data_IF_717666632498
#
_entry.id   IF_717666632498
#
_cell.length_a   1.000
_cell.length_b   1.000
_cell.length_c   1.000
_cell.angle_alpha   90.00
_cell.angle_beta   90.00
_cell.angle_gamma   90.00
#
_symmetry.space_group_name_H-M   'P 1'
#
loop_
_entity.id
_entity.type
_entity.pdbx_description
1 polymer ?
#
# COMPACT_ATOMS: atom_id res chain seq x y z
N UNK A 1 30.16 13.65 6.04
CA UNK A 1 29.64 13.01 7.15
C UNK A 1 28.37 12.47 6.18
N UNK A 2 28.56 11.21 5.37
CA UNK A 2 27.61 10.38 4.56
C UNK A 2 26.34 10.19 5.66
N UNK A 3 25.28 10.48 5.64
CA UNK A 3 24.13 10.35 6.00
C UNK A 3 23.60 9.01 5.40
N UNK A 4 23.64 7.46 6.27
CA UNK A 4 23.19 5.93 5.82
C UNK A 4 21.27 6.30 5.70
N UNK A 5 21.23 6.03 4.28
CA UNK A 5 20.01 6.20 3.78
C UNK A 5 19.24 4.64 4.89
N UNK A 6 18.94 4.78 6.10
CA UNK A 6 18.14 3.57 6.32
C UNK A 6 17.00 3.37 5.36
N UNK A 7 17.11 2.05 4.59
CA UNK A 7 16.55 1.85 3.79
C UNK A 7 15.46 1.28 4.41
N UNK A 8 13.94 1.81 4.75
CA UNK A 8 12.79 1.40 5.23
C UNK A 8 12.72 0.14 4.46
N UNK A 9 12.52 -1.07 4.75
CA UNK A 9 12.31 -2.59 4.56
C UNK A 9 10.81 -2.55 4.94
N UNK A 10 9.93 -2.66 4.14
CA UNK A 10 8.46 -2.80 4.85
C UNK A 10 8.35 -4.40 4.46
N UNK A 11 8.18 -5.01 5.92
CA UNK A 11 8.36 -6.57 6.16
C UNK A 11 7.08 -6.62 5.77
N UNK A 12 7.38 -7.72 5.05
CA UNK A 12 6.32 -8.75 4.35
C UNK A 12 5.81 -9.61 5.27
N UNK A 13 4.09 -9.49 5.45
CA UNK A 13 3.39 -10.59 5.89
C UNK A 13 3.19 -11.52 5.46
N UNK A 14 3.32 -12.81 5.57
CA UNK A 14 2.35 -13.54 4.32
C UNK A 14 1.13 -14.55 6.08
N UNK A 15 0.42 -14.47 5.66
CA UNK A 15 -0.88 -15.35 6.42
C UNK A 15 -1.31 -16.15 6.04
N UNK A 16 -0.74 -17.27 6.29
CA UNK A 16 -0.92 -18.82 6.07
C UNK A 16 -2.70 -19.62 7.00
N UNK A 17 -3.23 -20.02 5.75
CA UNK A 17 -4.48 -20.24 5.81
C UNK A 17 -4.61 -21.64 5.54
N UNK A 18 -4.85 -22.78 6.06
CA UNK A 18 -5.12 -24.48 5.63
C UNK A 18 -6.79 -24.36 5.18
N UNK A 19 -6.92 -24.70 3.88
CA UNK A 19 -7.74 -24.61 3.03
C UNK A 19 -8.60 -26.05 3.71
N UNK A 20 -8.27 -26.79 3.95
CA UNK A 20 -8.81 -27.91 4.78
C UNK A 20 -9.70 -27.60 6.37
N UNK A 21 -9.40 -26.20 6.73
CA UNK A 21 -10.18 -25.78 8.06
C UNK A 21 -11.41 -25.11 7.66
N UNK A 22 -12.44 -25.85 8.00
CA UNK A 22 -13.62 -25.25 7.83
C UNK A 22 -14.25 -24.72 8.56
N UNK A 23 -13.67 -24.40 9.85
CA UNK A 23 -14.08 -23.39 10.97
C UNK A 23 -13.75 -22.24 10.98
N UNK A 24 -13.42 -21.12 10.69
CA UNK A 24 -13.38 -19.95 11.38
C UNK A 24 -13.41 -19.93 12.69
N UNK A 25 -13.05 -20.57 13.78
CA UNK A 25 -13.71 -20.44 15.07
C UNK A 25 -12.04 -20.40 16.00
N UNK A 26 -11.87 -20.29 17.27
CA UNK A 26 -10.95 -20.50 18.06
C UNK A 26 -9.35 -19.85 17.61
N UNK A 27 -8.49 -20.15 18.06
CA UNK A 27 -7.10 -19.96 17.16
C UNK A 27 -6.84 -19.19 16.09
N UNK A 28 -7.68 -20.05 14.65
CA UNK A 28 -7.93 -19.04 13.43
C UNK A 28 -8.57 -17.47 13.33
N UNK A 29 -9.73 -17.52 14.25
CA UNK A 29 -10.30 -16.49 14.29
C UNK A 29 -9.33 -15.30 14.85
N UNK A 30 -8.68 -15.66 16.19
CA UNK A 30 -7.54 -14.73 17.10
C UNK A 30 -6.83 -14.58 16.11
N UNK A 31 -5.68 -15.12 15.58
CA UNK A 31 -4.56 -15.48 14.44
C UNK A 31 -5.57 -14.03 13.57
N UNK A 32 -6.54 -14.02 12.90
CA UNK A 32 -7.10 -13.60 12.13
C UNK A 32 -7.49 -11.71 12.29
N UNK A 33 -7.91 -12.18 13.75
CA UNK A 33 -8.18 -10.61 14.37
C UNK A 33 -6.99 -9.80 14.76
N UNK A 34 -5.62 -10.68 14.84
CA UNK A 34 -4.86 -9.71 15.28
C UNK A 34 -3.68 -9.42 14.28
N UNK A 35 -4.30 -9.95 12.49
CA UNK A 35 -3.72 -9.87 11.66
C UNK A 35 -4.27 -8.23 11.34
N UNK A 36 -5.74 -8.46 11.44
CA UNK A 36 -6.50 -7.42 11.55
C UNK A 36 -5.76 -6.03 12.26
N UNK A 37 -5.46 -6.11 13.24
CA UNK A 37 -5.27 -5.26 14.46
C UNK A 37 -3.80 -4.33 13.92
N UNK A 38 -2.43 -5.42 13.59
CA UNK A 38 -1.12 -5.50 12.73
C UNK A 38 -1.21 -4.49 11.39
N UNK A 39 -2.39 -5.09 10.34
CA UNK A 39 -2.49 -4.09 9.04
C UNK A 39 -2.86 -3.09 9.20
N UNK A 40 -1.84 -1.87 9.65
CA UNK A 40 -2.21 -0.29 10.19
C UNK A 40 -2.11 -0.03 8.63
N UNK A 41 -2.53 1.19 8.25
CA UNK A 41 -2.43 1.91 6.51
C UNK A 41 -1.59 1.92 6.01
N UNK A 42 0.11 1.98 6.80
CA UNK A 42 1.37 1.95 5.66
C UNK A 42 1.30 0.50 5.44
N UNK A 43 0.70 -0.57 6.44
CA UNK A 43 1.10 -2.04 5.67
C UNK A 43 0.46 -3.35 5.11
N UNK A 44 -0.73 -2.40 4.34
CA UNK A 44 -1.76 -3.55 4.08
C UNK A 44 -1.29 -3.77 2.70
N UNK A 45 -0.29 -3.00 2.01
CA UNK A 45 0.38 -3.66 0.70
C UNK A 45 0.95 -4.55 0.74
N UNK A 46 1.58 -4.62 2.21
CA UNK A 46 2.89 -5.72 2.11
C UNK A 46 1.95 -7.07 2.97
N UNK A 47 0.63 -6.73 2.92
CA UNK A 47 0.09 -8.22 3.54
C UNK A 47 -0.35 -8.86 2.24
N UNK A 48 -0.44 -10.31 2.55
CA UNK A 48 -0.50 -11.51 1.68
C UNK A 48 -1.39 -12.71 2.11
N UNK A 49 -2.56 -12.80 2.29
CA UNK A 49 -3.57 -14.32 2.35
C UNK A 49 -3.55 -15.03 2.01
N UNK A 50 -2.71 -16.32 1.87
CA UNK A 50 -2.11 -17.34 1.14
C UNK A 50 -2.92 -18.79 1.91
N UNK A 51 -3.83 -19.31 1.34
CA UNK A 51 -4.19 -20.38 1.33
C UNK A 51 -3.57 -21.27 1.13
N UNK A 52 -3.30 -22.76 2.31
CA UNK A 52 -2.46 -23.85 1.87
C UNK A 52 -2.76 -24.72 1.78
N UNK A 53 -2.37 -26.09 1.52
CA UNK A 53 -2.70 -27.70 1.83
C UNK A 53 -4.09 -27.95 0.59
N UNK A 54 -3.73 -27.61 -0.48
CA UNK A 54 -4.43 -27.57 -1.64
C UNK A 54 -4.69 -29.39 -2.36
N UNK A 55 -3.02 -30.00 -2.03
CA UNK A 55 -3.02 -31.28 -2.15
C UNK A 55 -4.12 -32.39 -1.40
N UNK A 56 -4.35 -31.66 0.19
CA UNK A 56 -4.79 -32.63 0.87
C UNK A 56 -6.29 -32.72 0.50
N UNK A 57 -6.89 -31.90 0.14
CA UNK A 57 -8.13 -32.23 -0.55
C UNK A 57 -8.44 -33.45 -1.52
N UNK A 58 -9.56 -33.84 -1.20
CA UNK A 58 -10.37 -34.95 -1.49
C UNK A 58 -11.00 -34.70 -2.84
N UNK A 59 -11.35 -33.17 -2.97
CA UNK A 59 -11.70 -32.51 -4.17
C UNK A 59 -11.67 -31.02 -4.50
N UNK A 60 -11.13 -30.66 -5.46
CA UNK A 60 -10.54 -29.12 -5.41
C UNK A 60 -12.71 -28.40 -5.08
N UNK A 61 -13.03 -28.83 -5.74
CA UNK A 61 -14.43 -28.02 -5.83
C UNK A 61 -15.03 -27.49 -3.99
N UNK A 62 -14.84 -28.68 -3.13
CA UNK A 62 -14.63 -28.59 -1.58
C UNK A 62 -13.75 -27.20 -1.83
N UNK A 63 -12.70 -27.32 -1.93
CA UNK A 63 -11.62 -26.13 -1.54
C UNK A 63 -12.07 -24.52 -2.28
N UNK A 64 -12.52 -25.20 -3.70
CA UNK A 64 -13.06 -23.49 -4.33
C UNK A 64 -14.36 -23.24 -3.31
N UNK A 65 -15.04 -23.96 -3.17
CA UNK A 65 -16.45 -23.00 -2.29
C UNK A 65 -15.82 -22.43 -0.62
N UNK A 66 -14.70 -23.11 -0.29
CA UNK A 66 -14.33 -22.53 0.90
C UNK A 66 -13.42 -21.03 0.84
N UNK A 67 -12.52 -21.08 -0.19
CA UNK A 67 -11.94 -20.21 -0.77
C UNK A 67 -12.73 -19.09 -1.18
N UNK A 68 -13.76 -19.21 -1.83
CA UNK A 68 -15.00 -18.12 -1.93
C UNK A 68 -15.42 -17.86 -0.43
N UNK A 69 -15.47 -18.42 0.25
CA UNK A 69 -16.42 -18.26 1.89
C UNK A 69 -15.33 -17.20 2.13
N UNK A 70 -14.22 -17.52 2.09
CA UNK A 70 -12.54 -17.15 2.87
C UNK A 70 -12.52 -15.39 2.08
N UNK A 71 -13.24 -15.76 0.90
CA UNK A 71 -12.54 -14.06 -0.07
C UNK A 71 -13.99 -13.36 0.53
N UNK A 72 -15.18 -13.89 0.57
CA UNK A 72 -16.27 -12.63 0.43
C UNK A 72 -16.92 -12.33 1.99
N UNK A 73 -16.44 -13.44 3.34
CA UNK A 73 -17.03 -13.37 3.93
C UNK A 73 -15.89 -12.76 5.29
N UNK A 74 -14.94 -13.41 5.20
CA UNK A 74 -13.58 -13.25 6.24
C UNK A 74 -12.71 -12.95 6.28
N UNK A 75 -12.46 -12.24 4.81
CA UNK A 75 -11.26 -11.64 4.86
C UNK A 75 -11.49 -10.35 3.61
N UNK A 76 -12.60 -10.61 3.61
CA UNK A 76 -13.66 -9.30 2.70
C UNK A 76 -12.87 -7.92 2.78
N UNK A 77 -12.97 -7.46 4.29
CA UNK A 77 -12.92 -5.91 5.22
C UNK A 77 -10.93 -5.93 4.75
N UNK A 78 -9.93 -7.15 4.62
CA UNK A 78 -8.83 -7.08 4.56
C UNK A 78 -8.41 -6.62 3.40
N UNK A 79 -8.73 -7.32 1.86
CA UNK A 79 -8.88 -7.24 0.65
C UNK A 79 -9.53 -5.86 0.50
N UNK A 80 -10.45 -4.82 0.90
CA UNK A 80 -10.91 -4.17 0.90
C UNK A 80 -9.92 -2.98 0.87
N UNK A 81 -9.31 -3.21 2.23
CA UNK A 81 -7.90 -2.80 2.73
C UNK A 81 -6.87 -2.71 1.40
N UNK A 82 -6.80 -3.40 0.67
CA UNK A 82 -5.58 -3.72 -0.20
C UNK A 82 -5.04 -4.70 0.41
N UNK A 83 -5.22 -5.89 1.33
CA UNK A 83 -4.31 -6.95 1.54
C UNK A 83 -4.57 -7.84 0.10
N UNK A 84 -3.01 -8.16 0.13
CA UNK A 84 -3.21 -9.54 -1.73
C UNK A 84 -3.81 -10.65 -0.95
N UNK A 85 -3.96 -11.51 -2.06
CA UNK A 85 -4.16 -12.82 -1.68
C UNK A 85 -3.81 -13.72 -2.90
N UNK A 86 -3.25 -15.00 -2.72
CA UNK A 86 -3.02 -16.04 -3.22
C UNK A 86 -3.21 -17.21 -3.21
N UNK A 87 -2.78 -18.48 -4.19
CA UNK A 87 -2.81 -19.92 -3.73
C UNK A 87 -1.52 -20.39 -3.52
N UNK A 88 -0.87 -20.97 -2.52
CA UNK A 88 0.15 -21.70 -2.43
C UNK A 88 0.00 -23.33 -2.66
N UNK A 89 0.38 -23.63 -3.75
CA UNK A 89 0.34 -25.32 -4.75
C UNK A 89 1.54 -25.95 -3.95
N UNK A 90 1.82 -25.84 -2.99
CA UNK A 90 3.35 -26.87 -2.77
C UNK A 90 4.19 -26.88 -3.14
N UNK A 91 4.83 -25.97 -4.07
CA UNK A 91 5.92 -25.92 -5.05
C UNK A 91 6.07 -24.51 -5.18
N UNK A 92 8.40 -24.63 -5.37
CA UNK A 92 8.78 -23.50 -5.39
C UNK A 92 7.77 -21.85 -6.52
N UNK A 93 7.82 -22.22 -7.44
CA UNK A 93 7.11 -21.56 -8.66
C UNK A 93 6.06 -20.74 -7.87
N UNK A 94 4.80 -21.55 -7.10
CA UNK A 94 3.76 -20.62 -6.48
C UNK A 94 4.66 -20.00 -4.95
N UNK A 95 5.22 -20.40 -4.36
CA UNK A 95 6.03 -19.82 -3.44
C UNK A 95 6.77 -18.13 -3.87
N UNK A 96 7.68 -18.13 -5.08
CA UNK A 96 7.85 -17.09 -5.71
C UNK A 96 7.21 -16.02 -6.39
N UNK A 97 5.70 -16.68 -6.75
CA UNK A 97 4.89 -16.05 -7.50
C UNK A 97 3.99 -15.23 -5.95
N UNK A 98 4.13 -15.57 -4.74
CA UNK A 98 3.52 -15.21 -4.05
C UNK A 98 4.50 -13.99 -3.37
N UNK A 99 5.56 -14.21 -2.94
CA UNK A 99 6.74 -13.16 -2.62
C UNK A 99 6.59 -11.88 -3.70
N UNK A 100 7.08 -12.13 -5.00
CA UNK A 100 7.06 -11.28 -5.85
C UNK A 100 5.77 -10.03 -6.05
N UNK A 101 4.86 -11.09 -5.99
CA UNK A 101 3.42 -10.26 -5.94
C UNK A 101 3.49 -9.23 -4.53
N UNK A 102 3.76 -9.28 -3.80
CA UNK A 102 4.16 -8.40 -2.64
C UNK A 102 5.18 -7.20 -3.07
N UNK A 103 6.20 -8.16 -3.40
CA UNK A 103 7.27 -7.06 -3.46
C UNK A 103 7.27 -5.98 -4.92
N UNK A 104 7.05 -6.33 -6.03
CA UNK A 104 6.71 -5.43 -7.05
C UNK A 104 5.74 -4.20 -6.51
N UNK A 105 4.54 -4.81 -6.04
CA UNK A 105 4.01 -3.66 -5.63
C UNK A 105 4.33 -2.57 -4.70
N UNK A 106 5.20 -2.98 -3.68
CA UNK A 106 5.94 -2.16 -2.84
C UNK A 106 6.55 -0.91 -3.65
N UNK A 107 7.89 -1.56 -4.51
CA UNK A 107 8.70 -1.19 -5.69
C UNK A 107 7.36 0.51 -6.67
N UNK A 108 6.27 -0.19 -6.80
CA UNK A 108 5.36 0.75 -7.55
C UNK A 108 4.78 1.47 -6.95
N UNK A 109 4.23 1.37 -5.25
CA UNK A 109 3.71 2.29 -4.66
C UNK A 109 4.57 3.86 -4.55
N UNK A 110 5.99 3.28 -3.80
CA UNK A 110 7.22 3.88 -4.18
C UNK A 110 7.57 4.89 -4.52
N UNK A 111 7.41 4.67 -6.21
CA UNK A 111 7.71 5.01 -6.88
C UNK A 111 6.06 6.19 -7.47
N UNK A 112 5.53 5.60 -7.08
CA UNK A 112 4.19 6.33 -7.35
C UNK A 112 4.30 7.57 -6.27
N UNK A 113 4.12 7.28 -5.15
CA UNK A 113 4.33 8.72 -4.21
C UNK A 113 5.95 9.28 -4.06
N UNK A 114 6.82 8.77 -4.80
CA UNK A 114 7.71 9.84 -5.08
C UNK A 114 7.37 10.26 -5.81
N UNK A 115 6.83 10.40 -7.19
CA UNK A 115 6.19 11.42 -8.58
C UNK A 115 5.33 12.18 -7.60
N UNK A 116 4.88 12.14 -6.83
CA UNK A 116 3.08 12.73 -6.19
C UNK A 116 4.36 14.07 -5.02
N UNK A 117 5.15 13.52 -4.69
CA UNK A 117 5.96 14.02 -3.64
C UNK A 117 6.59 15.47 -4.58
N UNK A 118 7.10 14.57 -5.83
CA UNK A 118 7.71 15.72 -6.91
C UNK A 118 6.90 16.72 -7.82
N UNK A 119 5.92 16.28 -7.68
CA UNK A 119 4.47 17.33 -8.37
C UNK A 119 4.23 18.59 -7.24
N UNK A 120 3.91 17.99 -6.06
CA UNK A 120 3.85 18.96 -5.42
C UNK A 120 4.65 19.75 -4.84
N UNK A 121 6.02 18.98 -4.41
CA UNK A 121 7.37 20.45 -4.58
C UNK A 121 7.52 21.13 -5.97
N UNK A 122 7.32 20.48 -6.97
CA UNK A 122 7.20 21.71 -8.50
C UNK A 122 6.17 22.90 -8.31
N UNK A 123 5.12 21.97 -7.83
CA UNK A 123 3.87 23.27 -8.03
C UNK A 123 3.87 24.28 -6.66
N UNK A 124 4.36 23.84 -5.66
CA UNK A 124 5.26 24.82 -4.45
C UNK A 124 5.78 25.70 -4.83
N UNK A 125 6.67 25.88 -5.71
CA UNK A 125 8.27 26.21 -5.98
C UNK A 125 7.40 27.19 -7.41
N UNK A 126 6.31 26.71 -8.13
CA UNK A 126 5.50 27.80 -8.68
C UNK A 126 4.95 28.46 -8.12
N UNK A 127 4.00 28.40 -7.23
CA UNK A 127 3.23 29.19 -6.48
C UNK A 127 4.33 30.11 -5.93
N UNK A 128 5.44 29.89 -5.40
CA UNK A 128 6.22 31.02 -4.91
C UNK A 128 6.83 32.04 -5.54
N UNK A 129 7.36 31.58 -6.75
CA UNK A 129 7.67 32.37 -7.80
C UNK A 129 6.71 33.18 -8.27
N UNK A 130 5.33 32.90 -8.11
CA UNK A 130 3.96 33.72 -8.64
C UNK A 130 4.23 34.47 -7.76
N UNK A 131 3.75 34.27 -6.04
CA UNK A 131 3.94 35.03 -5.25
C UNK A 131 4.73 35.97 -5.16
N UNK A 132 6.36 35.83 -5.26
CA UNK A 132 7.26 36.48 -5.59
C UNK A 132 6.70 37.94 -6.76
N UNK A 133 6.66 37.15 -8.11
CA UNK A 133 6.42 38.28 -9.12
C UNK A 133 5.13 39.14 -8.77
N UNK A 134 4.05 38.59 -8.28
CA UNK A 134 3.01 39.51 -7.83
C UNK A 134 3.37 40.49 -7.03
N UNK A 135 4.49 40.60 -5.92
CA UNK A 135 5.06 41.05 -4.86
C UNK A 135 5.90 42.20 -5.54
N UNK A 136 6.84 41.79 -6.39
CA UNK A 136 7.45 42.43 -7.33
C UNK A 136 6.68 43.77 -7.98
N UNK A 137 5.74 43.43 -9.00
CA UNK A 137 4.65 44.36 -9.58
C UNK A 137 4.28 45.00 -8.99
N UNK A 138 3.75 44.90 -7.39
CA UNK A 138 2.57 45.37 -6.44
C UNK A 138 4.16 46.86 -6.06
N UNK A 139 4.89 46.48 -5.30
CA UNK A 139 6.07 47.64 -5.12
C UNK A 139 6.15 48.56 -6.35
N UNK A 140 6.76 47.92 -7.57
CA UNK A 140 6.94 49.08 -8.64
C UNK A 140 5.59 49.65 -9.19
N UNK A 141 4.43 48.94 -9.09
CA UNK A 141 3.03 49.79 -8.77
C UNK A 141 3.16 51.16 -8.11
N UNK A 142 3.39 50.91 -6.72
CA UNK A 142 3.60 51.24 -5.74
C UNK A 142 4.63 52.52 -5.87
N UNK A 143 5.62 52.43 -6.68
CA UNK A 143 7.18 53.31 -6.78
C UNK A 143 6.15 54.49 -7.53
N UNK A 144 6.00 53.51 -8.86
CA UNK A 144 5.94 55.07 -10.08
C UNK A 144 4.41 55.53 -9.67
N UNK A 145 3.45 55.06 -8.83
CA UNK A 145 2.47 56.26 -8.24
C UNK A 145 2.87 57.05 -7.24
N UNK A 146 4.09 56.89 -6.28
CA UNK A 146 4.35 57.98 -5.87
C UNK A 146 5.26 59.17 -6.62
N UNK A 147 5.73 58.79 -7.37
CA UNK A 147 6.42 59.75 -8.83
C UNK A 147 5.31 60.63 -9.52
N UNK A 148 4.31 59.65 -9.71
CA UNK A 148 3.17 60.87 -10.60
C UNK A 148 2.58 61.49 -9.74
N UNK A 149 2.81 61.92 -8.16
CA UNK A 149 1.91 62.93 -7.80
C UNK A 149 2.81 64.17 -6.97
N UNK A 150 4.02 64.09 -7.41
CA UNK A 150 5.03 65.14 -7.14
C UNK A 150 5.67 65.99 -7.80
N UNK A 151 4.35 66.12 -8.64
CA UNK A 151 4.68 67.05 -9.75
C UNK A 151 3.28 68.26 -9.68
#
# INVERSE_FOLDING_TARGET
>A
MSRCRRSCTVPIIVYLHRIQDNRMAGSVMKSLNHLRVISSPGLKSSVVLVTTLWSELPREDIGARREQELLTIYWRDLLEMGCKYDRFRDNNESAWTIINKVSVQDSLQEANEMQGRFGMAQEQERQRKDREEAQRKSLLSKFLGFFRYSH
#
